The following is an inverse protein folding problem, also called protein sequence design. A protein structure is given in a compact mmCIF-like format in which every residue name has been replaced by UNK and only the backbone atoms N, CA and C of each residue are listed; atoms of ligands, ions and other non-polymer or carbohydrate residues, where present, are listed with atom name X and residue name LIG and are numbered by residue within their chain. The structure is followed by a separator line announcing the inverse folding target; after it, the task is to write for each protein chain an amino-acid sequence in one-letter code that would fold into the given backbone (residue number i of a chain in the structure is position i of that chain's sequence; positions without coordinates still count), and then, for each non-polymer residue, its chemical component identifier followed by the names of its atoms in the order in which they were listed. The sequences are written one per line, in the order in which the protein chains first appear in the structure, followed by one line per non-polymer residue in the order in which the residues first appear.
data_IF_815389305752
#
_entry.id   IF_815389305752
#
_cell.length_a   1.000
_cell.length_b   1.000
_cell.length_c   1.000
_cell.angle_alpha   90.00
_cell.angle_beta   90.00
_cell.angle_gamma   90.00
#
_symmetry.space_group_name_H-M   'P 1'
#
loop_
_entity.id
_entity.type
_entity.pdbx_description
1 polymer ?
#
# COMPACT_ATOMS: atom_id res chain seq x y z
N UNK A 1 -43.09 -50.17 24.16
CA UNK A 1 -44.04 -49.36 24.95
C UNK A 1 -44.42 -47.89 24.14
N UNK A 2 -44.87 -47.11 23.34
CA UNK A 2 -46.75 -47.62 22.81
C UNK A 2 -46.60 -45.99 22.70
N UNK A 3 -46.74 -46.03 21.00
CA UNK A 3 -48.46 -45.91 20.37
C UNK A 3 -49.00 -44.31 20.75
N UNK A 4 -49.46 -43.73 19.90
CA UNK A 4 -50.32 -43.75 18.83
C UNK A 4 -50.76 -42.45 18.75
N UNK A 5 -50.51 -41.69 17.06
CA UNK A 5 -51.79 -42.16 15.89
C UNK A 5 -52.83 -40.91 16.31
N UNK A 6 -53.32 -40.20 15.65
CA UNK A 6 -54.36 -39.99 14.98
C UNK A 6 -54.78 -38.67 14.81
N UNK A 7 -54.85 -37.80 13.89
CA UNK A 7 -55.71 -38.03 12.15
C UNK A 7 -57.17 -36.82 13.01
N UNK A 8 -57.04 -35.73 12.12
CA UNK A 8 -57.94 -35.93 10.82
C UNK A 8 -58.74 -34.56 10.36
N UNK A 9 -59.01 -34.34 9.49
CA UNK A 9 -60.20 -33.83 8.93
C UNK A 9 -60.17 -32.23 8.15
N UNK A 10 -59.51 -32.29 7.39
CA UNK A 10 -60.38 -31.81 5.93
C UNK A 10 -61.54 -31.13 6.32
N UNK A 11 -61.51 -29.75 5.42
CA UNK A 11 -62.94 -29.01 5.06
C UNK A 11 -62.81 -28.45 3.64
N UNK A 12 -63.18 -28.31 2.62
CA UNK A 12 -62.53 -27.74 1.31
C UNK A 12 -63.90 -26.26 1.41
N UNK A 13 -63.44 -25.43 0.94
CA UNK A 13 -64.02 -24.59 0.45
C UNK A 13 -63.73 -24.02 -1.03
N UNK A 14 -63.90 -24.08 -2.14
CA UNK A 14 -63.70 -23.45 -3.12
C UNK A 14 -63.75 -22.01 -3.47
N UNK A 15 -62.93 -21.48 -4.19
CA UNK A 15 -62.88 -20.06 -4.71
C UNK A 15 -61.54 -19.84 -6.27
N UNK A 16 -62.46 -19.43 -7.00
CA UNK A 16 -62.08 -19.00 -7.84
C UNK A 16 -60.45 -18.58 -8.47
N UNK A 17 -59.90 -19.07 -9.29
CA UNK A 17 -58.46 -18.95 -10.02
C UNK A 17 -58.37 -17.75 -10.61
N UNK A 18 -56.95 -16.72 -10.38
CA UNK A 18 -56.47 -15.83 -11.25
C UNK A 18 -55.18 -16.48 -11.62
N UNK A 19 -54.66 -16.67 -12.75
CA UNK A 19 -53.32 -16.98 -13.00
C UNK A 19 -52.05 -15.86 -12.70
N UNK A 20 -51.68 -16.12 -11.29
CA UNK A 20 -50.25 -15.20 -11.57
C UNK A 20 -49.37 -15.61 -12.60
N UNK A 21 -48.79 -15.10 -13.13
CA UNK A 21 -47.40 -14.72 -14.17
C UNK A 21 -46.37 -15.34 -13.21
N UNK A 22 -45.77 -16.82 -13.07
CA UNK A 22 -44.47 -17.39 -12.86
C UNK A 22 -43.46 -16.53 -14.30
N UNK A 23 -43.03 -15.45 -14.35
CA UNK A 23 -41.83 -15.26 -15.48
C UNK A 23 -40.98 -14.16 -15.11
N UNK A 24 -40.67 -13.77 -13.61
CA UNK A 24 -39.87 -12.34 -13.68
C UNK A 24 -38.59 -13.24 -12.54
N UNK A 25 -38.55 -14.42 -11.82
CA UNK A 25 -37.21 -15.05 -11.41
C UNK A 25 -36.27 -15.83 -11.63
N UNK A 26 -36.82 -16.08 -13.10
CA UNK A 26 -35.04 -16.68 -13.55
C UNK A 26 -34.53 -15.27 -15.01
N UNK A 27 -35.84 -14.65 -15.09
CA UNK A 27 -35.61 -14.16 -15.94
C UNK A 27 -34.09 -13.02 -15.17
N UNK A 28 -34.40 -12.52 -14.11
CA UNK A 28 -33.32 -11.82 -13.12
C UNK A 28 -32.18 -12.64 -12.48
N UNK A 29 -32.47 -13.92 -12.28
CA UNK A 29 -31.15 -14.67 -12.53
C UNK A 29 -30.43 -14.87 -13.37
N UNK A 30 -31.08 -14.60 -14.88
CA UNK A 30 -29.85 -15.02 -15.72
C UNK A 30 -29.32 -13.57 -16.07
N UNK A 31 -30.30 -12.38 -16.33
CA UNK A 31 -30.00 -11.43 -16.24
C UNK A 31 -28.32 -10.87 -15.14
N UNK A 32 -28.40 -11.43 -13.69
CA UNK A 32 -27.36 -10.96 -12.69
C UNK A 32 -26.45 -12.35 -12.99
N UNK A 33 -26.42 -13.37 -13.89
CA UNK A 33 -25.18 -13.94 -13.80
C UNK A 33 -24.63 -13.90 -15.82
N UNK A 34 -25.78 -13.16 -16.63
CA UNK A 34 -25.31 -12.10 -17.66
C UNK A 34 -24.36 -10.84 -17.24
N UNK A 35 -24.99 -10.39 -16.48
CA UNK A 35 -23.62 -9.18 -15.67
C UNK A 35 -22.28 -9.57 -14.97
N UNK A 36 -23.02 -10.65 -14.21
CA UNK A 36 -21.57 -11.44 -13.66
C UNK A 36 -20.70 -12.09 -15.00
N UNK A 37 -21.16 -12.35 -15.72
CA UNK A 37 -20.27 -12.98 -16.91
C UNK A 37 -19.30 -12.10 -17.77
N UNK A 38 -20.81 -10.52 -17.85
CA UNK A 38 -20.20 -9.52 -18.33
C UNK A 38 -19.02 -8.69 -17.37
N UNK A 39 -18.86 -8.98 -15.77
CA UNK A 39 -17.68 -8.06 -15.42
C UNK A 39 -16.41 -9.36 -15.33
N UNK A 40 -16.62 -10.69 -15.77
CA UNK A 40 -15.87 -11.60 -15.93
C UNK A 40 -14.88 -11.25 -17.70
N UNK A 41 -15.54 -10.86 -18.30
CA UNK A 41 -14.79 -10.50 -19.58
C UNK A 41 -14.60 -8.96 -19.83
N UNK A 42 -14.06 -8.15 -19.21
CA UNK A 42 -13.76 -6.96 -19.20
C UNK A 42 -12.28 -7.40 -20.20
N UNK A 43 -12.13 -7.30 -21.50
CA UNK A 43 -11.35 -7.03 -22.30
C UNK A 43 -9.97 -7.07 -22.26
N UNK A 44 -9.09 -7.81 -21.85
CA UNK A 44 -7.81 -8.19 -21.16
C UNK A 44 -6.59 -6.86 -21.54
N UNK A 45 -7.36 -6.00 -22.75
CA UNK A 45 -6.50 -5.30 -23.80
C UNK A 45 -6.29 -3.80 -23.11
N UNK A 46 -7.59 -3.78 -22.15
CA UNK A 46 -7.90 -2.24 -21.84
C UNK A 46 -8.11 -1.82 -20.11
N UNK A 47 -6.95 -2.89 -19.54
CA UNK A 47 -7.17 -2.62 -18.40
C UNK A 47 -6.20 -1.37 -18.01
N UNK A 48 -7.02 -0.17 -18.00
CA UNK A 48 -5.96 0.64 -17.11
C UNK A 48 -6.29 0.44 -15.26
N UNK A 49 -4.91 0.45 -14.49
CA UNK A 49 -5.25 0.41 -13.17
C UNK A 49 -5.98 1.78 -12.63
N UNK A 50 -7.08 1.24 -12.15
CA UNK A 50 -8.38 1.65 -11.27
C UNK A 50 -7.95 1.28 -10.18
N UNK A 51 -7.94 2.35 -9.32
CA UNK A 51 -8.75 2.24 -8.18
C UNK A 51 -9.98 1.99 -7.82
N UNK A 52 -10.56 1.42 -6.64
CA UNK A 52 -11.75 0.90 -5.82
C UNK A 52 -12.28 1.91 -5.27
N UNK A 53 -12.72 2.93 -5.34
CA UNK A 53 -13.88 3.96 -4.80
C UNK A 53 -14.62 3.51 -3.38
N UNK A 54 -15.25 2.24 -3.63
CA UNK A 54 -15.78 1.38 -2.69
C UNK A 54 -14.90 1.60 -1.51
N UNK A 55 -13.20 1.58 -1.82
CA UNK A 55 -12.43 1.16 -0.16
C UNK A 55 -12.28 2.87 0.50
N UNK A 56 -13.04 4.04 0.00
CA UNK A 56 -12.86 5.40 0.69
C UNK A 56 -14.65 5.80 1.25
N UNK A 57 -15.81 5.24 0.54
CA UNK A 57 -16.92 5.75 0.92
C UNK A 57 -17.16 5.70 2.19
N UNK A 58 -16.35 5.55 3.19
CA UNK A 58 -16.41 5.98 5.04
C UNK A 58 -14.74 6.34 5.51
N UNK A 59 -14.45 6.96 4.37
CA UNK A 59 -13.13 7.69 4.81
C UNK A 59 -13.65 9.12 5.56
N UNK A 60 -13.14 9.42 6.48
CA UNK A 60 -13.15 11.33 7.13
C UNK A 60 -11.75 10.88 7.42
N UNK A 61 -11.30 12.33 6.32
CA UNK A 61 -9.87 12.86 6.12
C UNK A 61 -9.44 13.69 7.61
N UNK A 62 -10.15 14.23 8.50
CA UNK A 62 -9.97 14.60 10.08
C UNK A 62 -10.06 14.09 10.88
N UNK A 63 -11.03 12.68 10.77
CA UNK A 63 -11.01 11.75 11.87
C UNK A 63 -9.59 11.43 12.43
N UNK A 64 -9.56 11.05 13.53
CA UNK A 64 -8.47 10.56 14.64
C UNK A 64 -9.12 9.02 15.35
N UNK A 65 -8.33 8.19 15.07
CA UNK A 65 -8.50 6.67 15.51
C UNK A 65 -7.78 6.65 16.73
N UNK A 66 -7.82 5.92 18.08
CA UNK A 66 -7.10 6.06 19.13
C UNK A 66 -7.06 3.77 18.87
N UNK A 67 -5.51 4.08 19.30
CA UNK A 67 -5.07 2.73 19.02
C UNK A 67 -4.38 2.71 20.74
N UNK A 68 -4.59 1.39 21.21
CA UNK A 68 -3.99 0.93 22.61
C UNK A 68 -2.94 0.22 22.62
N UNK A 69 -1.94 -0.09 22.61
CA UNK A 69 -0.82 -0.98 22.48
C UNK A 69 -0.20 -1.58 23.26
N UNK A 70 -0.96 -2.80 24.20
CA UNK A 70 -0.01 -3.07 25.39
C UNK A 70 1.17 -4.54 24.81
N UNK A 71 2.59 -4.01 24.85
CA UNK A 71 3.56 -4.79 24.55
C UNK A 71 4.14 -5.76 25.49
N UNK A 72 4.32 -6.97 25.16
CA UNK A 72 4.98 -8.06 26.37
C UNK A 72 5.72 -8.89 25.79
N UNK A 73 6.67 -9.34 26.49
CA UNK A 73 7.73 -10.68 26.06
C UNK A 73 6.73 -11.51 25.02
N UNK A 74 7.34 -12.07 24.52
CA UNK A 74 6.32 -13.18 23.88
C UNK A 74 7.61 -14.43 23.78
N UNK A 75 7.30 -14.88 22.61
CA UNK A 75 8.16 -16.22 22.76
C UNK A 75 9.68 -16.09 21.79
N UNK A 76 10.72 -16.23 22.15
CA UNK A 76 12.20 -16.83 21.69
C UNK A 76 11.60 -17.50 20.01
N UNK A 77 11.23 -18.33 20.20
CA UNK A 77 11.02 -19.34 18.83
C UNK A 77 10.54 -18.38 17.94
N UNK A 78 9.83 -17.59 18.56
CA UNK A 78 8.60 -16.45 17.41
C UNK A 78 9.57 -15.33 17.15
N UNK A 79 10.52 -14.92 18.26
CA UNK A 79 11.79 -14.01 17.64
C UNK A 79 10.97 -12.81 18.80
N UNK A 80 10.11 -13.25 19.31
CA UNK A 80 9.20 -12.09 19.38
C UNK A 80 9.22 -11.34 21.55
N UNK A 81 10.86 -11.76 22.02
CA UNK A 81 10.92 -11.77 23.30
C UNK A 81 11.91 -10.79 24.19
N UNK A 82 11.99 -9.59 23.12
CA UNK A 82 13.01 -8.31 22.87
C UNK A 82 11.74 -7.63 24.01
N UNK A 83 12.62 -6.92 24.62
CA UNK A 83 11.84 -5.63 25.69
C UNK A 83 11.75 -4.26 24.64
N UNK A 84 10.61 -3.79 25.19
CA UNK A 84 10.16 -1.98 24.33
C UNK A 84 11.07 -1.49 24.21
N UNK A 85 12.11 -1.25 25.24
CA UNK A 85 13.53 -0.38 25.37
C UNK A 85 13.74 -1.11 24.22
N UNK A 86 15.00 -2.39 23.65
CA UNK A 86 15.69 -3.01 23.29
C UNK A 86 15.05 -2.66 21.53
N UNK A 87 13.59 -2.44 21.66
CA UNK A 87 13.13 -2.46 20.46
C UNK A 87 13.13 -0.91 19.71
N UNK A 88 13.23 0.42 21.09
CA UNK A 88 13.26 1.49 20.41
C UNK A 88 14.79 1.80 20.51
N UNK A 89 15.87 1.53 20.97
CA UNK A 89 17.42 1.46 20.94
C UNK A 89 17.96 1.50 19.64
N UNK A 90 17.58 0.69 18.92
CA UNK A 90 18.17 0.51 17.91
C UNK A 90 17.71 1.09 16.41
N UNK A 91 18.25 1.63 15.17
CA UNK A 91 17.86 1.77 13.78
C UNK A 91 17.87 1.02 12.99
N UNK A 92 17.34 1.15 11.80
CA UNK A 92 17.54 0.51 10.76
C UNK A 92 19.30 -0.60 10.10
N UNK A 93 19.96 1.06 10.66
CA UNK A 93 21.33 0.63 10.03
C UNK A 93 22.22 -0.16 11.59
N UNK A 94 21.76 -0.04 12.69
CA UNK A 94 22.04 -0.76 13.51
C UNK A 94 21.92 -2.63 13.42
N UNK A 95 20.99 -2.44 13.17
CA UNK A 95 20.20 -3.80 12.70
C UNK A 95 21.31 -4.01 11.47
N UNK A 96 21.40 -3.46 10.28
CA UNK A 96 21.67 -4.04 9.25
C UNK A 96 23.51 -4.26 9.53
N UNK A 97 24.28 -3.17 10.41
CA UNK A 97 25.41 -3.64 11.09
C UNK A 97 25.43 -4.84 11.99
N UNK A 98 24.89 -4.77 12.57
CA UNK A 98 24.78 -6.31 13.77
C UNK A 98 24.86 -7.56 12.60
N UNK A 99 24.26 -7.71 11.32
CA UNK A 99 23.32 -8.41 10.78
C UNK A 99 22.55 -9.05 11.00
N UNK A 100 21.39 -8.88 11.60
CA UNK A 100 20.27 -9.78 12.40
C UNK A 100 18.84 -8.79 11.69
N UNK A 101 17.89 -9.40 11.97
CA UNK A 101 16.74 -9.14 11.67
C UNK A 101 16.24 -8.08 12.75
N UNK A 102 14.90 -6.98 12.24
CA UNK A 102 15.10 -6.09 13.45
C UNK A 102 14.04 -6.77 14.38
N UNK A 103 14.21 -6.71 15.78
CA UNK A 103 13.82 -7.33 16.96
C UNK A 103 12.10 -6.51 17.22
N UNK A 104 11.56 -7.44 17.30
CA UNK A 104 9.93 -7.50 17.49
C UNK A 104 9.42 -8.50 19.17
N UNK A 105 8.27 -7.73 19.61
CA UNK A 105 8.15 -7.77 20.65
C UNK A 105 6.39 -8.17 20.03
N UNK A 106 5.74 -9.29 21.35
CA UNK A 106 4.21 -9.25 21.25
C UNK A 106 3.82 -7.95 21.82
N UNK A 107 2.20 -8.21 20.53
CA UNK A 107 1.57 -6.82 21.34
C UNK A 107 0.24 -7.47 21.67
N UNK A 108 -0.54 -6.40 22.24
CA UNK A 108 -2.12 -6.12 21.98
C UNK A 108 -2.65 -5.21 21.47
N UNK A 109 -2.99 -5.41 20.26
CA UNK A 109 -3.47 -3.96 19.45
C UNK A 109 -5.04 -3.76 19.68
N UNK A 110 -5.78 -3.05 20.39
CA UNK A 110 -7.19 -2.29 20.68
C UNK A 110 -6.97 -1.33 20.11
N UNK A 111 -8.20 -0.92 19.53
CA UNK A 111 -8.70 0.24 18.60
C UNK A 111 -9.94 0.96 18.96
N UNK A 112 -10.63 2.20 19.37
CA UNK A 112 -11.32 2.87 19.98
C UNK A 112 -11.08 3.83 19.64
N UNK A 113 -11.53 5.10 20.87
CA UNK A 113 -11.46 5.97 21.06
C UNK A 113 -10.93 6.79 22.06
N UNK A 114 -11.03 8.25 22.83
CA UNK A 114 -10.62 8.15 23.54
C UNK A 114 -11.06 8.05 24.77
N UNK A 115 -12.28 7.40 24.96
CA UNK A 115 -12.97 6.86 26.14
C UNK A 115 -11.94 5.20 26.26
N UNK A 116 -11.49 5.07 25.67
CA UNK A 116 -10.96 3.73 25.53
C UNK A 116 -11.54 2.72 24.01
N UNK A 117 -10.65 0.76 24.36
CA UNK A 117 -10.63 0.28 23.12
C UNK A 117 -13.10 -0.15 23.01
N UNK A 118 -13.17 0.17 21.91
CA UNK A 118 -14.44 -0.08 21.56
C UNK A 118 -15.07 -1.58 21.20
N UNK A 119 -16.34 -2.00 21.43
CA UNK A 119 -17.61 -2.60 21.14
C UNK A 119 -17.38 -2.78 19.64
N UNK A 120 -16.81 -3.85 18.90
CA UNK A 120 -16.41 -4.30 17.79
C UNK A 120 -15.41 -4.30 16.95
N UNK A 121 -14.22 -3.29 17.19
CA UNK A 121 -13.40 -2.70 16.99
C UNK A 121 -12.22 -4.25 17.09
N UNK A 122 -11.20 -4.09 16.56
CA UNK A 122 -10.07 -4.98 17.03
C UNK A 122 -9.43 -4.92 18.30
N UNK A 123 -9.38 -6.15 19.02
CA UNK A 123 -8.68 -6.22 20.84
C UNK A 123 -9.79 -6.36 21.45
N UNK A 124 -10.86 -5.68 21.19
CA UNK A 124 -11.93 -5.38 22.37
C UNK A 124 -12.10 -6.95 22.85
N UNK A 125 -12.12 -6.69 24.32
CA UNK A 125 -11.96 -7.30 25.44
C UNK A 125 -11.26 -9.01 24.98
N UNK A 126 -10.01 -8.50 24.37
CA UNK A 126 -8.90 -9.33 24.42
C UNK A 126 -8.06 -8.98 25.70
N UNK A 127 -7.14 -9.60 25.89
CA UNK A 127 -6.24 -9.82 27.24
C UNK A 127 -5.18 -10.72 26.96
N UNK A 128 -4.85 -11.07 25.88
CA UNK A 128 -3.70 -11.85 25.01
C UNK A 128 -2.99 -11.37 24.02
N UNK A 129 -1.68 -11.46 23.73
CA UNK A 129 -1.01 -10.64 22.26
C UNK A 129 -1.82 -11.43 21.01
N UNK A 130 -2.10 -10.36 20.20
CA UNK A 130 -2.75 -10.42 18.79
C UNK A 130 -2.26 -10.24 17.81
N UNK A 131 -0.76 -9.51 17.82
CA UNK A 131 -0.02 -8.63 17.04
C UNK A 131 1.32 -8.86 17.74
N UNK A 132 2.00 -8.63 16.87
CA UNK A 132 3.90 -8.13 16.96
C UNK A 132 4.06 -6.64 16.63
N UNK A 133 5.01 -6.21 16.93
CA UNK A 133 5.61 -5.21 16.50
C UNK A 133 6.78 -4.70 16.65
N UNK A 134 7.18 -4.25 15.43
CA UNK A 134 8.45 -3.59 15.47
C UNK A 134 8.97 -2.01 14.63
N UNK A 135 9.85 -1.72 15.02
CA UNK A 135 9.98 -0.39 14.37
C UNK A 135 10.39 -0.61 12.63
N UNK A 136 9.64 0.84 12.03
CA UNK A 136 10.00 0.50 10.76
C UNK A 136 10.44 1.81 9.59
N UNK A 137 11.02 1.94 9.22
CA UNK A 137 11.48 2.98 7.93
C UNK A 137 13.09 2.95 8.04
N UNK A 138 13.76 3.43 7.40
CA UNK A 138 15.35 3.16 6.75
C UNK A 138 15.81 4.67 7.66
N UNK A 139 15.83 5.82 7.35
CA UNK A 139 16.40 7.13 7.29
C UNK A 139 15.85 7.46 9.01
N UNK A 140 14.17 7.45 8.75
CA UNK A 140 13.33 7.66 9.86
C UNK A 140 13.75 6.33 10.84
N UNK A 141 13.90 5.40 11.29
CA UNK A 141 14.41 5.09 12.28
C UNK A 141 15.40 5.30 13.48
N UNK A 142 16.15 6.13 12.86
CA UNK A 142 17.57 6.85 13.24
C UNK A 142 16.58 7.97 14.53
N UNK A 143 15.37 8.67 14.48
CA UNK A 143 14.84 9.56 15.48
C UNK A 143 13.97 8.81 16.33
N UNK A 144 13.85 9.75 17.25
CA UNK A 144 14.04 9.66 18.76
C UNK A 144 12.39 9.06 19.02
N UNK A 145 11.66 10.00 17.95
CA UNK A 145 10.20 9.26 18.02
C UNK A 145 9.93 8.63 16.54
N UNK A 146 10.02 7.24 17.29
CA UNK A 146 10.01 6.02 16.31
C UNK A 146 8.76 5.76 15.48
N UNK A 147 8.82 5.34 13.62
CA UNK A 147 7.80 4.94 13.22
C UNK A 147 7.72 3.33 13.86
N UNK A 148 6.52 2.51 13.75
CA UNK A 148 5.94 1.34 13.55
C UNK A 148 5.63 0.89 12.88
N UNK A 149 5.84 -0.89 12.64
CA UNK A 149 5.04 -1.89 12.15
C UNK A 149 4.32 -2.75 13.21
N UNK A 150 2.88 -2.88 13.05
CA UNK A 150 2.62 -3.82 14.03
C UNK A 150 1.83 -4.81 12.87
N UNK A 151 1.73 -5.94 13.33
CA UNK A 151 1.49 -7.24 12.33
C UNK A 151 0.65 -7.85 13.09
N UNK A 152 -1.23 -8.29 12.79
CA UNK A 152 -1.67 -8.90 13.45
C UNK A 152 -1.79 -10.45 13.46
N UNK A 153 -1.95 -11.31 14.08
CA UNK A 153 -2.28 -12.69 13.63
C UNK A 153 -2.88 -12.69 12.77
N UNK A 154 -2.30 -14.19 11.68
CA UNK A 154 -3.13 -14.69 11.03
C UNK A 154 -4.74 -14.97 11.81
N UNK A 155 -4.72 -15.11 12.61
CA UNK A 155 -6.11 -15.59 13.27
C UNK A 155 -6.86 -15.06 14.24
N UNK A 156 -6.19 -13.38 14.03
CA UNK A 156 -6.91 -12.57 14.71
C UNK A 156 -7.60 -11.02 14.20
N UNK A 157 -8.04 -11.46 12.95
CA UNK A 157 -8.72 -10.62 12.17
C UNK A 157 -7.90 -9.75 11.47
N UNK A 158 -8.92 -8.64 11.02
CA UNK A 158 -7.52 -7.48 10.32
C UNK A 158 -8.33 -6.68 10.59
N UNK A 159 -7.68 -5.16 10.76
CA UNK A 159 -8.37 -4.22 10.90
C UNK A 159 -8.40 -2.84 9.27
N UNK A 160 -9.63 -3.18 9.17
CA UNK A 160 -10.81 -2.23 7.96
C UNK A 160 -9.92 -2.95 6.82
N UNK A 161 -9.67 -4.62 7.06
CA UNK A 161 -9.40 -5.71 5.81
C UNK A 161 -7.44 -5.30 5.79
N UNK A 162 -6.87 -5.05 6.62
CA UNK A 162 -4.86 -4.67 6.45
C UNK A 162 -5.19 -5.59 8.11
N UNK A 163 -4.14 -6.21 7.44
CA UNK A 163 -3.01 -7.01 8.88
C UNK A 163 -1.88 -6.36 9.34
N UNK A 164 -1.46 -6.08 7.87
CA UNK A 164 -0.30 -5.06 8.37
C UNK A 164 -0.60 -3.19 8.66
N UNK A 165 -0.47 -2.66 9.81
CA UNK A 165 -0.52 -1.23 10.25
C UNK A 165 0.77 -0.63 10.43
N UNK A 166 1.17 -0.17 9.71
CA UNK A 166 1.79 1.18 9.22
C UNK A 166 1.83 2.10 10.36
N UNK A 167 2.61 2.82 11.51
CA UNK A 167 2.27 4.39 11.74
C UNK A 167 3.22 4.69 11.73
N UNK A 168 3.26 6.28 10.89
CA UNK A 168 4.48 7.25 10.96
C UNK A 168 4.41 8.36 11.44
N UNK A 169 5.41 8.45 12.12
CA UNK A 169 5.47 9.71 13.39
C UNK A 169 5.72 11.01 12.34
N UNK A 170 6.76 11.06 11.55
CA UNK A 170 6.92 12.40 11.16
C UNK A 170 7.32 13.34 11.65
N UNK A 171 8.34 12.85 12.53
CA UNK A 171 9.49 13.75 13.63
C UNK A 171 9.47 15.16 12.77
N UNK A 172 10.31 14.59 11.75
CA UNK A 172 10.93 16.08 11.17
C UNK A 172 9.92 17.03 10.13
N UNK A 173 8.71 16.77 10.17
CA UNK A 173 7.64 17.71 9.22
C UNK A 173 7.18 18.28 10.95
N UNK A 174 7.33 19.28 10.75
CA UNK A 174 5.90 20.56 11.46
C UNK A 174 4.66 20.26 12.11
N UNK A 175 3.28 20.01 10.79
CA UNK A 175 2.20 19.28 10.74
C UNK A 175 2.35 18.26 10.87
N UNK A 176 3.00 16.89 10.45
CA UNK A 176 2.63 15.78 10.13
C UNK A 176 1.67 14.90 9.52
N UNK A 177 0.89 15.97 8.44
CA UNK A 177 0.13 15.43 8.04
C UNK A 177 0.34 15.53 5.93
N UNK A 178 1.43 15.96 5.76
CA UNK A 178 1.69 16.02 4.63
C UNK A 178 2.03 14.61 3.43
N UNK A 179 2.20 13.40 4.15
CA UNK A 179 1.67 12.35 3.50
C UNK A 179 0.43 11.50 3.37
N UNK A 180 -0.53 11.96 4.53
CA UNK A 180 -1.70 11.56 4.61
C UNK A 180 -2.29 12.69 3.09
N UNK A 181 -2.00 14.03 3.28
CA UNK A 181 -2.65 15.31 2.41
C UNK A 181 -2.41 14.18 0.85
N UNK A 182 -1.35 13.61 0.84
CA UNK A 182 -1.00 13.51 -0.88
C UNK A 182 -1.52 12.32 -1.31
N UNK A 183 -1.90 11.24 -0.05
CA UNK A 183 -2.57 10.33 -0.49
C UNK A 183 -3.85 11.02 -0.79
N UNK A 184 -4.45 11.70 0.42
CA UNK A 184 -5.95 12.31 -0.20
C UNK A 184 -6.10 12.86 -1.32
N UNK A 185 -5.17 13.43 -2.15
CA UNK A 185 -5.15 13.97 -3.15
C UNK A 185 -5.76 13.46 -4.22
N UNK A 186 -4.01 12.25 -4.47
CA UNK A 186 -4.43 11.06 -5.20
C UNK A 186 -5.49 10.40 -5.49
N UNK A 187 -6.55 10.30 -4.12
CA UNK A 187 -7.94 9.94 -4.58
C UNK A 187 -8.76 10.20 -5.23
N UNK A 188 -8.57 11.76 -5.98
CA UNK A 188 -9.34 12.70 -6.59
C UNK A 188 -8.79 12.28 -8.16
N UNK A 189 -7.43 11.44 -8.36
CA UNK A 189 -6.85 11.40 -9.75
C UNK A 189 -7.32 9.88 -10.01
N UNK A 190 -8.09 9.74 -11.27
CA UNK A 190 -8.28 8.89 -11.76
C UNK A 190 -7.35 7.88 -11.98
N UNK A 191 -6.69 8.28 -12.84
CA UNK A 191 -5.34 7.48 -13.69
C UNK A 191 -4.34 6.99 -12.64
N UNK A 192 -4.41 7.80 -11.11
CA UNK A 192 -3.47 7.23 -10.22
C UNK A 192 -4.20 6.40 -9.11
N UNK A 193 -3.23 5.25 -8.34
CA UNK A 193 -4.07 4.51 -7.44
C UNK A 193 -3.34 5.68 -5.99
N UNK A 194 -4.47 5.45 -4.66
CA UNK A 194 -4.09 6.18 -3.57
C UNK A 194 -3.62 4.53 -2.50
N UNK A 195 -3.32 4.62 -1.64
CA UNK A 195 -3.17 3.80 -0.33
C UNK A 195 -3.97 4.45 0.60
N UNK A 196 -4.97 3.79 1.61
CA UNK A 196 -5.55 4.11 2.34
C UNK A 196 -4.80 5.09 3.66
N UNK A 197 -5.27 5.93 4.11
CA UNK A 197 -4.63 6.68 5.35
C UNK A 197 -5.63 6.70 6.61
N UNK A 198 -4.86 7.19 7.69
CA UNK A 198 -5.78 7.14 9.06
C UNK A 198 -4.81 8.06 10.25
N UNK A 199 -5.58 9.07 10.17
CA UNK A 199 -4.91 10.16 11.61
C UNK A 199 -5.07 8.59 12.82
N UNK A 200 -4.05 8.36 13.64
CA UNK A 200 -4.00 7.44 14.51
C UNK A 200 -3.30 8.54 15.88
N UNK A 201 -4.05 8.27 17.05
CA UNK A 201 -3.94 8.65 18.26
C UNK A 201 -3.28 7.28 19.18
N UNK A 202 -1.91 7.56 19.71
CA UNK A 202 -1.30 5.94 19.91
C UNK A 202 -1.04 6.32 21.50
N UNK A 203 -1.60 5.32 21.80
CA UNK A 203 -0.96 5.00 23.19
C UNK A 203 -0.11 3.80 23.44
N UNK A 204 0.51 3.89 24.05
CA UNK A 204 1.93 2.80 24.34
C UNK A 204 1.36 2.32 26.21
N UNK A 205 1.39 0.50 26.52
CA UNK A 205 1.26 0.33 27.53
C UNK A 205 2.46 -0.75 27.40
N UNK A 206 3.60 -0.66 28.47
CA UNK A 206 5.02 -1.24 28.46
C UNK A 206 5.12 -2.45 29.60
N UNK A 207 4.76 -3.47 29.52
CA UNK A 207 5.09 -4.56 30.38
C UNK A 207 6.37 -5.40 30.11
N UNK A 208 7.03 -4.96 29.38
CA UNK A 208 8.51 -6.13 28.89
C UNK A 208 9.47 -6.35 30.16
N UNK A 209 9.48 -5.07 30.93
CA UNK A 209 10.41 -5.19 32.43
C UNK A 209 9.65 -4.39 33.52
N UNK A 210 8.76 -4.88 33.23
CA UNK A 210 7.71 -5.51 34.47
C UNK A 210 6.31 -4.74 34.46
N UNK A 211 6.03 -4.27 35.94
CA UNK A 211 4.14 -4.02 35.64
C UNK A 211 3.97 -2.52 35.39
N UNK A 212 4.24 -2.38 34.15
CA UNK A 212 3.47 -0.61 33.99
C UNK A 212 2.08 -0.60 34.40
N UNK A 213 1.47 -0.23 35.05
CA UNK A 213 -0.18 -0.21 34.99
C UNK A 213 -0.96 0.76 33.99
N UNK A 214 -0.21 1.92 33.39
CA UNK A 214 -0.56 2.89 32.73
C UNK A 214 0.08 2.38 31.34
N UNK A 215 -1.36 3.59 30.46
CA UNK A 215 -0.92 3.70 29.10
C UNK A 215 -0.04 5.42 28.94
N UNK A 216 0.86 5.31 28.05
CA UNK A 216 2.19 6.14 27.88
C UNK A 216 1.12 6.94 26.81
N UNK A 217 0.97 8.47 26.69
CA UNK A 217 0.39 8.66 24.67
C UNK A 217 2.04 8.94 24.05
N UNK A 218 1.60 8.46 23.20
CA UNK A 218 3.01 8.81 22.10
C UNK A 218 2.43 9.64 20.67
N UNK A 219 1.43 10.34 21.01
CA UNK A 219 1.02 11.35 20.13
C UNK A 219 0.15 10.91 18.88
N UNK A 220 0.26 11.79 17.57
CA UNK A 220 -0.56 11.29 16.46
C UNK A 220 0.85 10.77 15.92
N UNK A 221 0.35 9.75 15.01
CA UNK A 221 1.15 9.22 13.79
C UNK A 221 -0.11 9.62 12.67
N UNK A 222 0.41 9.12 11.40
CA UNK A 222 -0.05 8.80 10.28
C UNK A 222 0.13 7.09 9.86
N UNK A 223 -1.14 6.69 9.64
CA UNK A 223 -1.63 5.82 9.35
C UNK A 223 -1.61 5.11 7.62
N UNK A 224 -0.70 4.33 7.21
CA UNK A 224 -0.42 3.89 5.21
C UNK A 224 -0.80 2.65 5.99
N UNK A 225 -1.17 2.42 4.50
CA UNK A 225 -1.96 0.91 3.99
C UNK A 225 -0.54 0.57 3.54
N UNK A 226 -0.46 -0.98 4.11
CA UNK A 226 0.53 -1.84 3.08
C UNK A 226 0.51 -2.15 1.79
N UNK A 227 0.83 -1.88 0.63
CA UNK A 227 0.79 -2.57 -0.27
C UNK A 227 1.35 -3.89 -0.45
N UNK A 228 0.77 -5.03 -0.21
CA UNK A 228 1.07 -6.25 -0.29
C UNK A 228 0.26 -7.31 -1.18
N UNK A 229 0.19 -8.37 -0.90
CA UNK A 229 -0.89 -8.94 -1.52
C UNK A 229 -1.98 -8.62 -1.08
N UNK A 230 -2.22 -8.36 0.30
CA UNK A 230 -3.77 -8.86 0.65
C UNK A 230 -4.58 -6.92 0.37
N UNK A 231 -3.18 -5.98 0.57
CA UNK A 231 -3.26 -4.40 -0.27
C UNK A 231 -3.89 -4.60 -1.60
N UNK A 232 -3.21 -5.42 -2.87
CA UNK A 232 -3.51 -5.32 -3.40
C UNK A 232 -5.13 -6.14 -3.85
N UNK A 233 -5.45 -7.13 -3.27
CA UNK A 233 -6.58 -7.68 -3.26
C UNK A 233 -8.13 -6.50 -3.09
N UNK A 234 -7.79 -5.87 -2.01
CA UNK A 234 -8.61 -4.58 -1.67
C UNK A 234 -8.89 -3.92 -2.43
N UNK A 235 -7.73 -3.68 -3.04
CA UNK A 235 -7.57 -2.53 -4.59
C UNK A 235 -8.16 -3.17 -5.63
N UNK A 236 -8.50 -4.29 -5.69
CA UNK A 236 -9.06 -5.15 -6.98
C UNK A 236 -7.90 -5.38 -7.72
N UNK A 237 -6.42 -5.12 -7.72
CA UNK A 237 -5.66 -5.39 -8.43
C UNK A 237 -5.11 -7.37 -8.39
N UNK A 238 -4.52 -7.54 -9.50
CA UNK A 238 -3.89 -8.45 -9.88
C UNK A 238 -2.92 -9.44 -8.36
N UNK A 239 -3.45 -10.05 -7.81
CA UNK A 239 -1.97 -10.51 -6.82
C UNK A 239 -1.36 -11.35 -6.91
N UNK A 240 -1.28 -11.74 -8.24
CA UNK A 240 -0.69 -12.90 -8.75
C UNK A 240 0.15 -12.46 -9.15
N UNK A 241 0.26 -11.06 -9.84
CA UNK A 241 1.19 -10.13 -10.30
C UNK A 241 2.52 -9.47 -9.59
N UNK A 242 3.97 -8.91 -10.87
CA UNK A 242 4.66 -8.84 -9.84
C UNK A 242 4.45 -7.35 -9.33
N UNK A 243 5.07 -7.44 -8.19
CA UNK A 243 4.99 -5.74 -7.22
C UNK A 243 6.21 -6.00 -6.92
N UNK A 244 6.77 -4.64 -7.09
CA UNK A 244 8.05 -4.37 -6.56
C UNK A 244 8.09 -2.96 -5.57
N UNK A 245 8.30 -2.79 -4.51
CA UNK A 245 9.28 -1.74 -3.99
C UNK A 245 10.43 -0.97 -4.05
N UNK A 246 10.55 0.15 -5.51
CA UNK A 246 11.83 0.76 -5.61
C UNK A 246 12.55 1.14 -4.20
N UNK A 247 13.27 0.62 -4.45
CA UNK A 247 14.50 1.24 -2.88
C UNK A 247 15.68 2.05 -3.22
N UNK A 248 16.06 1.94 -4.85
CA UNK A 248 17.26 2.64 -4.79
C UNK A 248 17.47 2.12 -6.85
N UNK A 249 16.65 2.13 -7.90
CA UNK A 249 16.49 1.77 -9.01
C UNK A 249 15.83 3.21 -9.99
N UNK A 250 17.07 2.94 -11.00
CA UNK A 250 17.23 4.06 -11.78
C UNK A 250 16.23 3.46 -13.86
N UNK A 251 16.22 2.69 -13.74
CA UNK A 251 15.42 1.27 -14.88
C UNK A 251 16.74 1.38 -15.85
N UNK A 252 17.97 1.38 -14.99
CA UNK A 252 18.97 1.03 -15.88
C UNK A 252 18.85 -0.62 -15.79
N UNK A 253 19.26 -1.22 -16.73
CA UNK A 253 19.53 -2.93 -16.99
C UNK A 253 19.89 -4.14 -15.93
N UNK A 254 21.26 -3.02 -15.23
CA UNK A 254 21.89 -4.04 -13.93
C UNK A 254 21.91 -5.69 -14.14
N UNK A 255 22.69 -6.13 -15.30
CA UNK A 255 22.36 -6.78 -15.93
C UNK A 255 23.18 -8.08 -14.58
N UNK A 256 24.28 -7.62 -13.56
CA UNK A 256 24.84 -8.84 -12.54
C UNK A 256 23.54 -8.62 -11.86
N UNK A 257 23.28 -8.19 -11.73
CA UNK A 257 21.90 -7.84 -10.20
C UNK A 257 20.51 -8.64 -10.58
N UNK A 258 19.82 -7.99 -11.93
CA UNK A 258 18.36 -8.31 -12.57
C UNK A 258 18.67 -9.45 -13.38
N UNK A 259 18.19 -10.82 -12.47
CA UNK A 259 18.39 -11.60 -13.31
C UNK A 259 16.75 -12.42 -12.88
N UNK A 260 17.10 -13.85 -13.68
CA UNK A 260 15.84 -14.65 -13.18
C UNK A 260 16.17 -15.35 -12.36
N UNK A 261 15.07 -15.46 -11.39
CA UNK A 261 14.84 -16.87 -9.85
C UNK A 261 15.68 -17.91 -10.26
N UNK A 262 15.38 -18.38 -11.84
CA UNK A 262 16.55 -19.43 -11.98
C UNK A 262 17.97 -19.95 -12.49
N UNK A 263 18.60 -18.60 -12.45
CA UNK A 263 20.08 -18.14 -12.55
C UNK A 263 20.71 -18.60 -11.59
N UNK A 264 21.61 -19.62 -11.61
CA UNK A 264 22.63 -20.14 -10.61
C UNK A 264 23.38 -18.76 -10.27
N UNK A 265 23.63 -17.54 -10.68
CA UNK A 265 24.13 -16.50 -10.04
C UNK A 265 23.45 -15.52 -9.41
N UNK A 266 21.98 -15.78 -9.60
CA UNK A 266 21.00 -14.69 -8.86
C UNK A 266 20.75 -14.79 -7.69
N UNK A 267 21.29 -13.42 -7.03
CA UNK A 267 21.49 -12.81 -5.70
C UNK A 267 20.56 -12.14 -5.24
N UNK A 268 19.35 -12.78 -4.61
CA UNK A 268 17.76 -12.33 -3.86
C UNK A 268 18.43 -11.21 -3.19
N UNK A 269 19.16 -10.95 -2.68
CA UNK A 269 19.34 -9.94 -1.61
C UNK A 269 20.39 -8.73 -2.33
N UNK A 270 21.16 -9.17 -3.16
CA UNK A 270 21.30 -7.97 -4.15
C UNK A 270 20.49 -7.20 -5.19
N UNK A 271 19.04 -8.12 -5.51
CA UNK A 271 18.13 -7.42 -6.37
C UNK A 271 17.45 -6.80 -5.45
N UNK A 272 17.10 -7.44 -4.22
CA UNK A 272 16.10 -6.57 -3.22
C UNK A 272 16.92 -4.88 -2.96
N UNK A 273 18.18 -4.90 -2.73
CA UNK A 273 18.30 -3.64 -2.74
C UNK A 273 18.15 -2.43 -3.88
N UNK A 274 18.20 -2.99 -4.87
CA UNK A 274 17.05 -2.08 -5.89
C UNK A 274 15.13 -2.12 -6.08
N UNK A 275 15.15 -3.59 -6.15
CA UNK A 275 13.77 -3.68 -5.93
C UNK A 275 13.46 -4.38 -4.71
N UNK A 276 12.57 -4.38 -3.81
CA UNK A 276 11.98 -5.39 -2.59
C UNK A 276 10.75 -5.44 -3.24
N UNK A 277 11.12 -7.10 -3.40
CA UNK A 277 9.48 -7.81 -3.87
C UNK A 277 8.68 -8.09 -3.18
N UNK A 278 7.40 -7.28 -3.27
CA UNK A 278 6.08 -7.79 -2.63
C UNK A 278 5.08 -8.27 -2.76
N UNK A 279 5.27 -9.43 -4.23
CA UNK A 279 4.34 -9.98 -4.99
C UNK A 279 4.94 -11.23 -6.36
N UNK A 280 4.83 -11.29 -7.19
CA UNK A 280 5.26 -12.54 -7.81
C UNK A 280 6.80 -12.36 -8.07
N UNK A 281 8.04 -13.25 -7.76
CA UNK A 281 9.36 -13.00 -8.36
C UNK A 281 9.90 -13.52 -9.47
N UNK A 282 8.93 -14.08 -10.45
CA UNK A 282 9.44 -14.21 -11.96
C UNK A 282 9.72 -12.77 -12.64
N UNK A 283 11.25 -12.75 -12.45
CA UNK A 283 11.31 -11.39 -13.64
C UNK A 283 11.28 -10.98 -14.94
N UNK A 284 11.19 -12.47 -15.55
CA UNK A 284 11.05 -11.94 -17.08
C UNK A 284 10.89 -11.04 -17.20
N UNK A 285 9.30 -10.62 -17.50
CA UNK A 285 9.13 -9.33 -18.45
C UNK A 285 10.00 -7.89 -17.65
N UNK A 286 10.17 -7.75 -16.28
CA UNK A 286 11.05 -7.04 -15.89
C UNK A 286 12.00 -6.74 -16.76
N UNK A 287 12.98 -8.14 -16.99
CA UNK A 287 14.32 -8.09 -17.89
C UNK A 287 13.60 -7.90 -19.17
N UNK A 288 13.02 -7.92 -19.53
CA UNK A 288 12.50 -7.31 -21.21
C UNK A 288 12.16 -6.02 -21.38
N UNK A 289 11.64 -5.89 -20.43
CA UNK A 289 11.21 -4.20 -20.53
C UNK A 289 12.24 -3.54 -20.40
N UNK A 290 13.02 -3.97 -19.30
CA UNK A 290 14.63 -2.86 -18.83
C UNK A 290 15.18 -3.29 -20.35
N UNK A 291 15.62 -4.36 -20.62
CA UNK A 291 16.63 -4.79 -21.97
C UNK A 291 16.09 -3.56 -22.85
N UNK A 292 14.93 -3.29 -22.98
CA UNK A 292 14.46 -2.93 -24.41
C UNK A 292 14.47 -1.30 -24.11
N UNK A 293 14.03 -0.76 -23.05
CA UNK A 293 14.00 0.44 -22.31
C UNK A 293 15.63 1.07 -22.67
N UNK A 294 17.06 0.12 -22.50
CA UNK A 294 17.70 0.42 -22.05
C UNK A 294 18.64 0.41 -23.81
N UNK A 295 17.69 0.16 -24.81
CA UNK A 295 18.06 0.36 -26.43
C UNK A 295 17.78 1.22 -26.84
N UNK A 296 19.05 2.08 -27.14
CA UNK A 296 18.50 3.31 -27.44
C UNK A 296 18.11 3.25 -29.26
N UNK A 297 18.39 2.11 -29.60
CA UNK A 297 18.03 2.28 -31.02
C UNK A 297 16.44 2.05 -31.09
N UNK A 298 15.49 1.66 -29.65
CA UNK A 298 14.16 2.01 -29.95
C UNK A 298 13.49 3.21 -29.85
N UNK A 299 12.58 3.28 -30.93
CA UNK A 299 11.86 4.94 -30.24
C UNK A 299 11.44 4.87 -28.69
N UNK A 300 11.53 5.77 -27.40
CA UNK A 300 10.65 5.63 -26.41
C UNK A 300 9.48 5.67 -26.86
N UNK A 301 8.70 6.20 -27.34
CA UNK A 301 7.12 5.88 -27.97
C UNK A 301 6.71 5.13 -27.84
N UNK A 302 7.37 3.15 -28.45
CA UNK A 302 6.88 2.38 -28.98
C UNK A 302 7.26 1.29 -27.42
N UNK A 303 8.32 1.88 -26.51
CA UNK A 303 8.72 1.38 -25.06
C UNK A 303 6.97 1.68 -24.67
N UNK A 304 6.69 2.57 -24.20
CA UNK A 304 5.87 3.08 -23.51
C UNK A 304 4.55 1.82 -23.79
N UNK A 305 4.34 2.62 -25.31
CA UNK A 305 3.08 1.95 -25.98
C UNK A 305 2.80 0.05 -25.38
N UNK A 306 4.02 -0.19 -25.72
CA UNK A 306 4.27 -1.61 -25.39
C UNK A 306 4.29 -2.23 -23.91
N UNK A 307 4.88 -1.17 -23.04
CA UNK A 307 5.19 -1.73 -21.56
C UNK A 307 4.81 -0.98 -20.17
N UNK A 308 4.29 0.32 -20.53
CA UNK A 308 3.40 0.82 -19.32
C UNK A 308 1.86 1.40 -20.22
N UNK A 309 1.46 1.66 -18.99
CA UNK A 309 0.17 2.48 -19.00
C UNK A 309 0.96 4.20 -19.30
N UNK A 310 0.26 4.83 -20.61
CA UNK A 310 1.28 6.28 -20.78
C UNK A 310 0.43 6.70 -19.57
N UNK A 311 -0.94 7.03 -19.47
CA UNK A 311 -1.99 7.81 -18.93
C UNK A 311 -1.54 7.79 -17.30
N UNK A 312 -1.24 6.55 -16.76
CA UNK A 312 -0.43 5.91 -15.06
C UNK A 312 0.87 6.92 -15.06
N UNK A 313 1.86 6.70 -16.24
CA UNK A 313 2.69 7.22 -16.16
C UNK A 313 2.88 8.48 -15.87
N UNK A 314 2.57 9.32 -16.96
CA UNK A 314 2.21 10.81 -17.40
C UNK A 314 1.39 11.45 -16.23
N UNK A 315 0.50 11.14 -15.31
CA UNK A 315 -0.52 11.55 -14.08
C UNK A 315 0.67 11.24 -12.64
N UNK A 316 0.87 10.14 -13.30
CA UNK A 316 2.24 9.79 -11.57
C UNK A 316 3.42 11.01 -11.80
N UNK A 317 3.79 10.76 -13.13
CA UNK A 317 5.22 12.23 -12.86
C UNK A 317 4.58 13.53 -12.86
N UNK A 318 3.35 13.95 -13.23
CA UNK A 318 2.75 14.87 -12.96
C UNK A 318 2.17 15.63 -11.56
N UNK A 319 2.19 14.32 -11.08
CA UNK A 319 1.86 15.09 -9.59
C UNK A 319 2.91 14.76 -8.94
N UNK A 320 4.17 14.04 -8.76
CA UNK A 320 5.30 14.21 -8.34
C UNK A 320 6.18 15.77 -8.58
N UNK A 321 5.50 16.17 -9.35
CA UNK A 321 6.20 17.36 -10.36
C UNK A 321 5.70 18.35 -9.42
N UNK A 322 4.48 18.66 -9.89
CA UNK A 322 3.11 19.66 -8.98
C UNK A 322 3.84 19.50 -7.44
N UNK A 323 3.61 18.55 -6.74
CA UNK A 323 3.98 18.34 -5.32
C UNK A 323 5.41 18.43 -4.61
N UNK A 324 6.33 18.86 -5.46
CA UNK A 324 7.37 18.95 -5.26
C UNK A 324 8.12 17.74 -4.98
N UNK A 325 7.43 16.84 -4.78
CA UNK A 325 8.44 15.24 -4.24
C UNK A 325 9.66 14.93 -5.22
N UNK A 326 10.74 15.30 -4.54
CA UNK A 326 12.04 15.13 -4.73
C UNK A 326 12.35 14.00 -4.71
N UNK A 327 11.85 13.15 -3.86
CA UNK A 327 12.43 11.73 -3.31
C UNK A 327 11.78 10.83 -3.97
N UNK A 328 11.25 10.50 -5.36
CA UNK A 328 10.85 9.78 -6.25
C UNK A 328 11.45 9.13 -7.10
N UNK A 329 12.34 9.83 -7.40
CA UNK A 329 12.97 10.08 -8.44
C UNK A 329 13.46 8.34 -8.82
N UNK A 330 14.18 7.65 -7.95
CA UNK A 330 14.34 6.63 -7.92
C UNK A 330 14.36 5.39 -6.05
N UNK A 331 13.09 5.99 -5.92
CA UNK A 331 13.11 5.09 -4.76
C UNK A 331 11.39 5.36 -4.46
N UNK A 332 10.52 4.84 -3.56
CA UNK A 332 9.11 5.49 -2.62
C UNK A 332 8.34 5.23 -3.94
N UNK A 333 8.51 4.47 -4.41
CA UNK A 333 7.42 3.82 -5.45
C UNK A 333 7.31 2.58 -5.47
N UNK A 334 5.89 2.11 -5.92
CA UNK A 334 6.04 0.75 -6.45
C UNK A 334 5.95 0.66 -8.14
N UNK A 335 6.58 -0.41 -8.63
CA UNK A 335 6.27 -0.99 -9.95
C UNK A 335 5.90 -2.20 -10.05
N UNK A 336 4.76 -2.17 -10.31
CA UNK A 336 2.99 -3.09 -10.63
C UNK A 336 3.34 -3.11 -11.51
N UNK A 337 2.35 -4.85 -11.96
CA UNK A 337 2.29 -5.38 -13.58
C UNK A 337 1.79 -6.72 -13.20
N UNK A 338 -0.12 -6.55 -13.46
CA UNK A 338 -0.89 -8.05 -13.58
C UNK A 338 -0.08 -9.22 -14.04
N UNK A 339 -0.22 -10.42 -13.97
CA UNK A 339 0.44 -11.70 -14.17
C UNK A 339 0.32 -11.82 -15.67
N UNK A 340 -1.24 -11.66 -15.92
CA UNK A 340 -1.22 -11.78 -17.95
C UNK A 340 -1.31 -10.57 -18.39
N UNK A 341 -0.74 -9.62 -18.03
CA UNK A 341 -0.02 -8.38 -19.07
C UNK A 341 1.32 -8.26 -18.86
N UNK A 342 2.02 -7.26 -19.93
CA UNK A 342 2.95 -7.14 -20.21
C UNK A 342 3.04 -5.95 -19.53
N UNK A 343 1.83 -4.73 -19.27
CA UNK A 343 1.81 -3.50 -19.16
C UNK A 343 2.67 -3.30 -17.76
N UNK A 344 3.35 -2.01 -17.15
CA UNK A 344 3.52 -1.53 -15.96
C UNK A 344 2.89 -0.78 -15.20
N UNK A 345 3.07 -0.18 -14.15
CA UNK A 345 2.34 0.61 -13.40
C UNK A 345 3.11 1.45 -12.13
N UNK A 346 2.65 2.79 -12.02
CA UNK A 346 3.70 3.27 -10.86
C UNK A 346 2.69 3.45 -9.91
N UNK A 347 2.89 3.32 -8.81
CA UNK A 347 2.18 3.63 -7.78
C UNK A 347 3.08 4.15 -6.32
N UNK A 348 2.53 5.67 -6.01
CA UNK A 348 2.70 6.13 -5.35
C UNK A 348 3.02 5.77 -4.03
N UNK A 349 4.63 6.06 -2.96
CA UNK A 349 5.02 5.61 -1.75
C UNK A 349 5.50 6.38 -1.09
N UNK A 350 5.25 6.56 0.31
CA UNK A 350 6.15 7.62 1.32
C UNK A 350 5.95 8.40 0.54
N UNK A 351 4.67 9.38 0.95
CA UNK A 351 4.94 10.87 0.10
C UNK A 351 5.42 11.91 1.22
N UNK A 352 6.13 11.72 1.89
CA UNK A 352 6.08 12.69 3.20
C UNK A 352 7.14 13.61 2.66
N UNK A 353 7.94 13.26 1.40
CA UNK A 353 8.72 14.25 0.50
C UNK A 353 7.89 15.33 -0.45
N UNK A 354 6.59 15.32 -0.26
CA UNK A 354 5.81 16.00 -0.85
C UNK A 354 5.59 17.36 -0.26
N UNK A 355 5.34 18.12 -1.02
CA UNK A 355 4.96 20.08 -0.23
C UNK A 355 6.65 20.49 0.54
N UNK A 356 7.20 19.39 0.39
CA UNK A 356 8.73 20.10 0.99
C UNK A 356 9.18 21.16 0.18
N UNK A 357 8.70 22.66 0.40
CA UNK A 357 9.34 23.69 -0.44
C UNK A 357 9.89 24.32 1.06
N UNK A 358 11.15 23.75 1.81
CA UNK A 358 11.69 24.13 3.14
C UNK A 358 12.16 25.23 2.39
N UNK A 359 12.03 26.59 3.59
CA UNK A 359 12.35 27.69 3.79
C UNK A 359 13.41 28.47 2.93
N UNK A 360 14.57 27.08 3.35
CA UNK A 360 16.09 26.46 2.92
C UNK A 360 15.92 26.82 1.29
N UNK A 361 14.81 26.13 0.62
CA UNK A 361 15.24 26.38 -0.76
C UNK A 361 14.47 27.58 -1.77
N UNK A 362 13.31 27.57 -0.71
CA UNK A 362 13.16 29.47 -0.83
C UNK A 362 14.13 30.43 -0.46
N UNK A 363 15.01 30.53 0.11
CA UNK A 363 16.00 31.43 0.50
C UNK A 363 17.03 31.69 -0.12
N UNK A 364 17.52 30.50 -0.88
CA UNK A 364 18.54 30.70 -1.77
C UNK A 364 18.75 29.95 -3.00
N UNK A 365 17.43 30.15 -3.75
CA UNK A 365 17.18 30.11 -5.33
C UNK A 365 15.88 31.02 -5.75
N UNK A 366 15.99 32.46 -6.01
CA UNK A 366 14.98 32.74 -6.56
C UNK A 366 14.40 32.43 -7.69
N UNK A 367 15.10 31.34 -8.31
CA UNK A 367 14.76 30.77 -9.89
C UNK A 367 13.81 29.59 -9.28
N UNK A 368 13.47 29.17 -8.13
CA UNK A 368 12.85 27.61 -7.70
C UNK A 368 11.43 27.85 -7.94
N UNK A 369 10.69 29.45 -8.10
CA UNK A 369 9.72 28.71 -9.06
C UNK A 369 9.02 28.07 -9.80
N UNK A 370 9.93 27.88 -10.64
CA UNK A 370 9.96 27.01 -12.11
C UNK A 370 9.46 25.57 -11.62
N UNK A 371 8.44 24.91 -12.32
CA UNK A 371 8.11 23.45 -12.82
C UNK A 371 9.72 22.50 -13.21
N UNK A 372 10.32 23.68 -14.05
CA UNK A 372 11.22 22.61 -14.81
C UNK A 372 12.63 22.08 -13.67
N UNK A 373 12.66 22.96 -12.70
CA UNK A 373 13.37 22.59 -11.27
C UNK A 373 13.13 21.18 -10.89
N UNK A 374 11.48 20.57 -10.94
CA UNK A 374 11.10 19.35 -9.97
C UNK A 374 11.79 18.31 -11.74
N UNK A 375 10.88 18.70 -13.60
CA UNK A 375 12.00 17.75 -13.44
C UNK A 375 13.09 17.64 -13.61
N UNK A 376 14.12 18.30 -13.52
CA UNK A 376 15.83 18.32 -13.44
C UNK A 376 16.21 16.98 -12.70
N UNK A 377 15.30 16.99 -11.92
CA UNK A 377 15.54 15.75 -10.30
C UNK A 377 15.11 14.17 -11.16
N UNK A 378 14.64 14.17 -11.91
CA UNK A 378 14.07 13.09 -13.08
C UNK A 378 15.45 12.23 -14.01
N UNK A 379 16.13 13.51 -14.26
CA UNK A 379 16.95 13.29 -15.54
C UNK A 379 18.32 12.12 -15.14
N UNK A 380 18.19 11.75 -13.84
CA UNK A 380 19.24 10.23 -13.97
C UNK A 380 18.41 9.19 -14.20
N UNK A 381 17.56 9.27 -14.14
CA UNK A 381 16.39 7.91 -14.56
C UNK A 381 16.30 7.67 -15.79
N UNK A 382 16.71 6.33 -16.24
CA UNK A 382 16.82 6.08 -17.60
C UNK A 382 14.97 6.49 -18.56
N UNK A 383 14.40 5.85 -17.45
CA UNK A 383 12.87 5.82 -18.12
C UNK A 383 12.41 7.29 -18.38
N UNK A 384 12.33 8.04 -17.35
CA UNK A 384 12.12 9.24 -17.10
C UNK A 384 13.05 10.33 -18.04
N UNK A 385 14.33 9.78 -18.29
CA UNK A 385 14.78 10.98 -18.92
C UNK A 385 14.89 10.40 -20.99
N UNK A 386 14.33 9.25 -20.51
CA UNK A 386 13.74 9.01 -22.20
C UNK A 386 12.48 9.94 -22.47
N UNK A 387 11.83 9.34 -21.54
CA UNK A 387 10.47 10.45 -22.01
C UNK A 387 10.09 12.00 -21.79
N UNK A 388 11.16 12.60 -21.12
CA UNK A 388 11.51 13.93 -20.86
C UNK A 388 12.17 14.30 -22.61
N UNK A 389 12.99 13.58 -23.04
CA UNK A 389 13.68 13.47 -24.69
C UNK A 389 12.75 13.73 -25.52
N UNK A 390 11.33 13.25 -25.49
CA UNK A 390 10.16 12.43 -26.40
C UNK A 390 9.53 14.35 -26.41
N UNK A 391 9.08 15.35 -27.42
CA UNK A 391 8.32 15.84 -27.62
C UNK A 391 7.15 15.35 -27.48
N UNK A 392 6.12 14.73 -27.85
CA UNK A 392 5.50 14.14 -27.56
C UNK A 392 4.56 13.44 -25.97
N UNK A 393 5.68 13.39 -25.40
CA UNK A 393 5.72 13.05 -23.79
C UNK A 393 5.56 13.85 -23.48
N UNK A 394 6.30 14.97 -23.79
CA UNK A 394 6.40 16.38 -22.66
C UNK A 394 5.06 17.12 -23.28
N UNK A 395 4.30 16.93 -24.30
CA UNK A 395 2.81 18.04 -24.55
C UNK A 395 1.97 16.86 -23.73
N UNK A 396 2.07 15.45 -23.48
CA UNK A 396 1.20 14.90 -22.50
C UNK A 396 1.27 15.08 -21.31
N UNK A 397 2.40 15.37 -20.88
CA UNK A 397 2.66 15.58 -19.48
C UNK A 397 2.54 17.24 -19.06
N UNK A 398 2.20 17.77 -20.08
CA UNK A 398 2.05 19.44 -20.15
C UNK A 398 0.72 19.60 -19.88
N UNK A 399 -0.55 18.92 -20.36
CA UNK A 399 -1.91 18.70 -20.28
C UNK A 399 -2.21 17.73 -19.04
N UNK A 400 -1.21 17.05 -18.71
CA UNK A 400 -1.69 16.29 -17.11
C UNK A 400 -1.27 17.26 -15.95
N UNK A 401 -0.31 18.02 -15.81
CA UNK A 401 0.13 19.14 -15.16
C UNK A 401 -1.81 20.35 -15.14
N UNK A 402 -1.87 20.47 -16.26
CA UNK A 402 -3.17 21.53 -16.34
C UNK A 402 -4.49 21.22 -15.79
#
# INVERSE_FOLDING_TARGET
MGCALLLGMSCCLTGCTTPEKTGDTSKKQTEQQEEIKKAETQDINDVHLRDKDSLYENDDETSVVTMYLTVSRGNSSEGTDHTWKEINSYSAYDYDKMGVERYQTAALLQVGDESGPQSGEVGYGENVPNATVQIRGQTSSRNSQKNYKIELKKNKGTWRGQRTINLNKHQTEGMRFRNKLSYDLLKGIPQLMSLRTQFVHLYVRDLTEGDSSEFQDYGLYTQVEQLNKTGMKNHGMDSKGQLYKINSFEFFRYEDVIKREDDPTYDQKAFEKLLEIKGNSDHTKLIQMLTDLNDNSKPIADILDQYFDRENLTYWMAYQILTGNVDTQNRNTYLYSPQNSDTWYLIAWDNDGSFMRTEYNIQNRSDQGSWECGVSNYWMNVLFQRCLQSEAFREELDAAIQ
#
